data_IF_082035001859
#
_entry.id   IF_082035001859
#
_cell.length_a   1.000
_cell.length_b   1.000
_cell.length_c   1.000
_cell.angle_alpha   90.00
_cell.angle_beta   90.00
_cell.angle_gamma   90.00
#
_symmetry.space_group_name_H-M   'P 1'
#
loop_
_entity.id
_entity.type
_entity.pdbx_description
1 polymer ?
#
# COMPACT_ATOMS: atom_id res chain seq x y z
N UNK A 1 24.53 -25.14 12.26
CA UNK A 1 23.53 -23.94 13.26
C UNK A 1 23.35 -23.17 11.67
N UNK A 2 22.15 -23.07 11.77
CA UNK A 2 21.03 -21.88 10.69
C UNK A 2 22.42 -20.51 10.88
N UNK A 3 23.07 -19.78 9.69
CA UNK A 3 23.56 -18.81 9.89
C UNK A 3 22.51 -17.29 9.80
N UNK A 4 22.57 -16.56 10.37
CA UNK A 4 21.74 -15.11 10.77
C UNK A 4 21.88 -14.44 9.83
N UNK A 5 21.17 -14.44 8.54
CA UNK A 5 20.98 -13.50 7.34
C UNK A 5 20.54 -11.97 7.51
N UNK A 6 21.45 -10.98 7.83
CA UNK A 6 21.34 -9.78 8.03
C UNK A 6 20.29 -9.09 6.84
N UNK A 7 19.23 -8.36 6.62
CA UNK A 7 18.76 -7.97 5.28
C UNK A 7 18.56 -6.34 5.74
N UNK A 8 19.68 -5.82 5.04
CA UNK A 8 20.11 -3.92 5.05
C UNK A 8 19.73 -3.61 3.96
N UNK A 9 18.93 -4.07 3.13
CA UNK A 9 18.25 -3.51 2.15
C UNK A 9 16.90 -2.26 2.11
N UNK A 10 16.69 -1.53 1.03
CA UNK A 10 14.90 -0.68 1.69
C UNK A 10 13.77 -1.74 1.65
N UNK A 11 13.86 -2.98 1.82
CA UNK A 11 13.30 -3.94 1.50
C UNK A 11 13.33 -5.24 0.85
N UNK A 12 12.77 -6.17 1.06
CA UNK A 12 12.16 -6.88 2.00
C UNK A 12 12.89 -6.85 3.36
N UNK A 13 12.70 -6.78 4.37
CA UNK A 13 13.30 -6.75 6.04
C UNK A 13 12.82 -8.06 6.66
N UNK A 14 14.10 -8.39 7.33
CA UNK A 14 13.44 -9.66 8.28
C UNK A 14 12.51 -9.08 9.23
N UNK A 15 11.62 -10.66 9.59
CA UNK A 15 10.13 -10.46 10.25
C UNK A 15 10.57 -10.74 11.67
N UNK A 16 9.73 -9.94 13.01
CA UNK A 16 10.40 -10.19 13.97
C UNK A 16 10.06 -11.66 14.76
N UNK A 17 10.53 -12.34 15.37
CA UNK A 17 11.00 -13.91 15.34
C UNK A 17 8.64 -14.12 15.76
N UNK A 18 8.30 -13.22 16.69
CA UNK A 18 6.74 -13.41 16.92
C UNK A 18 5.73 -13.75 15.83
N UNK A 19 6.17 -12.77 14.49
CA UNK A 19 5.34 -13.16 13.63
C UNK A 19 5.71 -14.01 12.85
N UNK A 20 7.04 -14.59 12.45
CA UNK A 20 7.54 -15.70 12.43
C UNK A 20 6.87 -17.05 12.75
N UNK A 21 6.53 -17.38 14.36
CA UNK A 21 6.01 -18.31 14.75
C UNK A 21 4.13 -17.92 14.67
N UNK A 22 3.41 -16.98 14.13
CA UNK A 22 2.61 -16.86 14.38
C UNK A 22 1.64 -17.23 12.55
N UNK A 23 2.74 -16.88 11.58
CA UNK A 23 2.92 -17.81 10.37
C UNK A 23 3.14 -19.35 10.37
N UNK A 24 4.02 -20.08 11.43
CA UNK A 24 3.83 -21.17 11.75
C UNK A 24 2.57 -21.92 11.96
N UNK A 25 1.76 -21.26 12.47
CA UNK A 25 1.02 -21.99 12.71
C UNK A 25 -0.25 -23.02 11.97
N UNK A 26 -0.95 -23.62 12.47
CA UNK A 26 -1.95 -24.74 11.53
C UNK A 26 -2.99 -23.28 11.02
N UNK A 27 -3.22 -23.35 9.52
CA UNK A 27 -4.30 -22.82 8.50
C UNK A 27 -5.64 -23.15 9.45
N UNK A 28 -6.26 -21.73 9.80
CA UNK A 28 -7.54 -21.59 9.98
C UNK A 28 -9.10 -21.70 8.81
N UNK A 29 -9.98 -22.32 8.97
CA UNK A 29 -10.98 -21.89 8.25
C UNK A 29 -11.53 -20.84 8.71
N UNK A 30 -11.48 -19.58 7.47
CA UNK A 30 -11.44 -18.49 7.12
C UNK A 30 -13.23 -18.02 6.87
N UNK A 31 -13.97 -19.26 7.18
CA UNK A 31 -15.30 -18.52 7.73
C UNK A 31 -15.85 -19.19 9.03
N UNK A 32 -15.37 -19.77 10.30
CA UNK A 32 -14.82 -19.89 11.27
C UNK A 32 -15.50 -18.56 12.59
N UNK A 33 -15.78 -18.47 13.51
CA UNK A 33 -15.74 -17.41 14.17
C UNK A 33 -14.54 -17.01 14.94
N UNK A 34 -13.22 -18.13 14.70
CA UNK A 34 -11.87 -17.68 15.56
C UNK A 34 -10.78 -17.02 14.35
N UNK A 35 -11.51 -17.59 12.93
CA UNK A 35 -10.94 -16.34 12.32
C UNK A 35 -11.86 -14.85 12.08
N UNK A 36 -12.64 -14.68 11.91
CA UNK A 36 -13.58 -13.73 12.14
C UNK A 36 -13.39 -12.67 13.43
N UNK A 37 -12.65 -13.04 14.58
CA UNK A 37 -12.49 -12.03 15.57
C UNK A 37 -10.86 -12.10 15.70
N UNK A 38 -10.01 -12.92 14.76
CA UNK A 38 -8.55 -12.76 14.24
C UNK A 38 -8.57 -11.20 12.91
N UNK A 39 -9.60 -11.63 12.38
CA UNK A 39 -9.46 -10.35 11.08
C UNK A 39 -10.20 -9.11 11.63
N UNK A 40 -10.98 -9.18 12.56
CA UNK A 40 -11.72 -8.09 13.12
C UNK A 40 -10.47 -6.87 14.16
N UNK A 41 -9.44 -7.79 14.92
CA UNK A 41 -8.98 -7.26 15.42
C UNK A 41 -7.94 -6.96 14.49
N UNK A 42 -7.32 -7.44 13.62
CA UNK A 42 -6.37 -7.01 12.57
C UNK A 42 -6.85 -5.45 11.80
N UNK A 43 -8.30 -6.02 11.90
CA UNK A 43 -9.15 -4.67 11.31
C UNK A 43 -9.25 -3.20 12.43
N UNK A 44 -9.21 -3.43 13.50
CA UNK A 44 -9.29 -2.60 14.42
C UNK A 44 -7.85 -1.70 14.83
N UNK A 45 -7.22 -2.88 14.76
CA UNK A 45 -5.51 -2.18 15.15
C UNK A 45 -5.18 -1.52 14.09
N UNK A 46 -5.07 -1.71 12.79
CA UNK A 46 -4.86 -0.89 11.50
C UNK A 46 -5.69 0.39 11.82
N UNK A 47 -6.61 0.28 12.14
CA UNK A 47 -6.93 1.80 12.41
C UNK A 47 -6.70 2.50 13.41
N UNK A 48 -5.97 1.92 14.26
CA UNK A 48 -5.48 2.54 15.30
C UNK A 48 -3.72 2.91 14.47
N UNK A 49 -3.36 2.08 13.84
CA UNK A 49 -2.07 2.67 13.34
C UNK A 49 -1.90 3.50 11.91
N UNK A 50 -3.34 3.49 11.43
CA UNK A 50 -3.34 4.99 10.21
C UNK A 50 -4.42 6.15 11.11
N UNK A 51 -4.38 6.26 12.44
CA UNK A 51 -4.85 7.05 13.06
C UNK A 51 -6.27 7.00 12.55
N UNK A 52 -7.33 6.89 11.94
CA UNK A 52 -8.90 6.59 11.22
C UNK A 52 -9.84 6.32 11.77
N UNK A 53 -11.09 6.64 11.52
CA UNK A 53 -12.43 6.13 12.12
C UNK A 53 -12.90 5.46 10.94
N UNK A 54 -12.59 5.68 9.85
CA UNK A 54 -13.18 5.10 8.44
C UNK A 54 -12.79 3.75 9.17
N UNK A 55 -13.60 2.99 7.79
CA UNK A 55 -13.24 1.52 7.57
C UNK A 55 -11.79 1.11 6.74
N UNK A 56 -11.10 0.09 6.99
CA UNK A 56 -9.90 -0.50 6.76
C UNK A 56 -10.04 -1.57 6.29
N UNK A 57 -9.82 -1.80 4.73
CA UNK A 57 -9.39 -2.43 4.05
C UNK A 57 -8.21 -3.45 3.77
N UNK A 58 -7.86 -4.86 4.18
CA UNK A 58 -7.01 -5.50 4.18
C UNK A 58 -7.15 -6.56 2.81
N UNK A 59 -5.34 -6.39 2.18
CA UNK A 59 -5.67 -7.04 0.01
C UNK A 59 -4.91 -8.14 0.72
N UNK A 60 -4.80 -8.95 0.21
CA UNK A 60 -4.04 -10.04 0.14
C UNK A 60 -2.81 -9.81 -1.11
N UNK A 61 -2.43 -8.95 -1.39
CA UNK A 61 -1.83 -8.31 -1.77
C UNK A 61 -0.38 -7.60 -1.71
N UNK A 62 0.76 -7.06 -2.61
CA UNK A 62 1.96 -6.34 -2.17
C UNK A 62 1.13 -4.88 -2.50
N UNK A 63 1.76 -4.03 -1.76
CA UNK A 63 1.24 -2.54 -1.96
C UNK A 63 1.02 -2.13 -2.82
N UNK A 64 1.82 -2.70 -4.24
CA UNK A 64 0.92 -1.89 -5.64
C UNK A 64 -0.12 -2.81 -5.76
N UNK A 65 -0.67 -3.77 -5.16
CA UNK A 65 -2.20 -3.86 -5.55
C UNK A 65 -2.81 -3.19 -4.60
N UNK A 66 -3.04 -2.80 -4.01
CA UNK A 66 -3.57 -1.70 -3.20
C UNK A 66 -3.45 -0.51 -3.77
N UNK A 67 -2.35 -0.22 -4.50
CA UNK A 67 -2.23 1.05 -5.32
C UNK A 67 -3.59 0.53 -6.49
N UNK A 68 -3.24 -0.55 -7.40
CA UNK A 68 -3.77 -0.22 -8.77
C UNK A 68 -5.10 -0.64 -7.79
N UNK A 69 -5.93 -0.95 -6.52
CA UNK A 69 -7.28 -1.24 -6.10
C UNK A 69 -7.85 0.32 -6.03
N UNK A 70 -7.14 1.03 -5.97
CA UNK A 70 -7.65 2.37 -4.90
C UNK A 70 -7.93 2.94 -6.24
N UNK A 71 -6.71 2.66 -7.81
CA UNK A 71 -7.49 3.61 -9.34
C UNK A 71 -8.80 3.04 -9.51
N UNK A 72 -8.57 1.62 -9.84
CA UNK A 72 -9.53 0.74 -10.38
C UNK A 72 -11.00 1.22 -9.80
N UNK A 73 -10.76 1.06 -8.32
CA UNK A 73 -11.94 1.97 -7.62
C UNK A 73 -12.46 3.27 -7.77
N UNK A 74 -11.86 4.04 -7.91
CA UNK A 74 -11.64 5.71 -7.33
C UNK A 74 -11.73 6.43 -8.39
N UNK A 75 -11.72 5.88 -9.66
CA UNK A 75 -11.38 6.64 -11.09
C UNK A 75 -12.03 6.19 -12.23
N UNK A 76 -13.07 6.71 -13.02
CA UNK A 76 -13.15 5.82 -14.46
C UNK A 76 -12.48 5.99 -15.48
N UNK A 77 -12.30 5.50 -16.51
CA UNK A 77 -11.50 6.10 -17.84
C UNK A 77 -12.30 7.48 -18.36
N UNK A 78 -11.04 8.70 -18.33
CA UNK A 78 -11.07 9.98 -18.75
C UNK A 78 -11.55 10.77 -17.79
N UNK A 79 -11.43 10.34 -16.20
CA UNK A 79 -11.26 11.28 -15.24
C UNK A 79 -10.29 11.96 -15.33
N UNK A 80 -9.65 12.90 -14.67
CA UNK A 80 -8.74 13.55 -14.92
C UNK A 80 -7.84 13.62 -12.84
N UNK A 81 -6.84 12.76 -12.70
CA UNK A 81 -5.88 12.62 -11.77
C UNK A 81 -4.50 13.46 -11.53
N UNK A 82 -4.22 14.08 -10.52
CA UNK A 82 -2.87 14.20 -10.20
C UNK A 82 -1.96 13.29 -10.17
N UNK A 83 -0.77 13.07 -10.61
CA UNK A 83 0.07 12.34 -9.97
C UNK A 83 1.73 13.16 -9.55
N UNK A 84 2.61 12.76 -8.84
CA UNK A 84 3.56 13.51 -8.31
C UNK A 84 4.43 12.49 -8.54
N UNK A 85 5.80 12.92 -9.70
CA UNK A 85 6.75 11.64 -9.95
C UNK A 85 8.25 12.74 -9.24
N UNK A 86 8.19 12.52 -8.04
CA UNK A 86 9.93 12.24 -7.59
C UNK A 86 10.49 10.83 -7.08
N UNK A 87 9.43 9.96 -7.63
CA UNK A 87 10.95 8.74 -7.59
C UNK A 87 10.10 7.36 -8.23
N UNK A 88 10.51 6.23 -8.13
CA UNK A 88 9.74 4.86 -8.91
C UNK A 88 8.56 4.69 -8.09
N UNK A 89 8.18 5.13 -7.12
CA UNK A 89 6.76 4.88 -6.96
C UNK A 89 5.70 6.13 -7.25
N UNK A 90 5.84 7.39 -7.40
CA UNK A 90 5.33 8.25 -7.97
C UNK A 90 5.03 8.01 -9.66
N UNK A 91 5.81 7.67 -10.40
CA UNK A 91 5.50 6.98 -11.91
C UNK A 91 5.28 5.95 -11.63
N UNK A 92 4.80 4.71 -10.56
CA UNK A 92 3.94 3.71 -10.85
C UNK A 92 2.42 4.55 -10.72
N UNK A 93 2.13 5.63 -9.66
CA UNK A 93 0.89 6.23 -10.03
C UNK A 93 0.28 6.64 -10.84
N UNK A 94 1.62 6.91 -12.07
CA UNK A 94 1.24 7.37 -13.40
C UNK A 94 0.94 6.19 -14.29
N UNK A 95 2.15 5.68 -14.23
CA UNK A 95 1.79 4.35 -14.79
C UNK A 95 0.23 3.23 -14.62
N UNK A 96 -0.12 3.63 -13.37
CA UNK A 96 -2.10 2.97 -13.11
C UNK A 96 -2.64 3.78 -13.77
N UNK A 97 -2.21 4.52 -13.22
CA UNK A 97 -3.74 5.51 -13.67
C UNK A 97 -3.93 5.92 -15.29
N UNK A 98 -2.75 5.80 -15.85
CA UNK A 98 -2.87 5.73 -17.31
C UNK A 98 -3.40 4.33 -18.12
N UNK A 99 -3.39 3.38 -17.40
CA UNK A 99 -3.38 1.71 -17.82
C UNK A 99 -5.04 1.53 -17.68
N UNK A 100 -5.22 2.53 -16.48
CA UNK A 100 -6.89 2.61 -16.52
C UNK A 100 -8.02 3.65 -17.06
N UNK A 101 -7.22 4.10 -18.37
CA UNK A 101 -7.60 5.39 -19.00
C UNK A 101 -7.80 6.34 -18.43
N UNK A 102 -7.38 7.13 -17.48
CA UNK A 102 -7.41 7.98 -16.39
C UNK A 102 -6.72 9.11 -17.00
N UNK A 103 -6.90 10.32 -17.58
CA UNK A 103 -5.36 11.18 -18.08
C UNK A 103 -5.34 11.86 -16.79
N UNK A 104 -3.86 11.81 -16.86
CA UNK A 104 -3.09 12.14 -15.95
C UNK A 104 -2.76 12.94 -16.24
N UNK A 105 -2.61 14.20 -14.99
CA UNK A 105 -1.26 15.24 -15.15
C UNK A 105 -0.10 14.80 -14.03
N UNK A 106 1.01 15.09 -14.95
CA UNK A 106 2.30 14.61 -13.70
C UNK A 106 3.15 16.00 -13.37
N UNK A 107 3.07 15.94 -12.13
CA UNK A 107 4.31 16.54 -11.64
C UNK A 107 5.32 15.92 -11.37
N UNK A 108 6.41 16.52 -12.35
CA UNK A 108 7.45 15.99 -12.31
C UNK A 108 8.50 16.73 -11.30
N UNK A 109 9.57 16.07 -10.14
CA UNK A 109 9.86 16.62 -9.50
C UNK A 109 11.25 15.68 -9.24
N UNK A 110 12.53 16.24 -9.66
CA UNK A 110 14.45 15.88 -9.40
C UNK A 110 13.71 14.63 -8.03
N UNK A 111 14.50 13.29 -8.52
CA UNK A 111 14.48 12.31 -7.57
C UNK A 111 15.28 13.00 -6.12
N UNK A 112 14.36 12.29 -4.65
CA UNK A 112 15.25 12.72 -3.58
C UNK A 112 14.89 14.12 -3.41
N UNK A 113 14.05 14.87 -4.29
CA UNK A 113 13.23 15.97 -3.57
C UNK A 113 12.19 15.99 -3.40
N UNK A 114 11.01 16.79 -2.24
CA UNK A 114 9.95 16.94 -1.79
C UNK A 114 9.45 18.07 -3.29
N UNK A 115 7.88 17.52 -3.49
CA UNK A 115 6.85 18.48 -4.66
C UNK A 115 6.45 19.75 -3.31
N UNK A 116 6.70 20.59 -3.82
CA UNK A 116 5.79 21.55 -2.56
C UNK A 116 4.14 22.13 -2.67
N UNK A 117 3.38 22.35 -1.89
CA UNK A 117 2.21 22.37 -1.69
C UNK A 117 1.78 23.34 -2.52
N UNK A 118 2.68 24.34 -3.02
CA UNK A 118 2.23 25.52 -4.13
C UNK A 118 2.35 25.07 -5.53
N UNK A 119 3.25 24.05 -5.33
CA UNK A 119 3.40 23.58 -7.10
C UNK A 119 1.84 22.41 -7.45
N UNK A 120 1.80 21.55 -6.38
CA UNK A 120 0.29 20.84 -6.35
C UNK A 120 -1.14 22.06 -6.67
N UNK A 121 -1.44 22.96 -5.91
CA UNK A 121 -2.20 24.05 -6.18
C UNK A 121 -2.54 24.80 -7.09
N UNK A 122 -1.40 24.58 -8.39
CA UNK A 122 -1.20 25.25 -9.17
C UNK A 122 -1.81 24.84 -10.66
N UNK A 123 -1.99 23.74 -10.50
CA UNK A 123 -2.63 22.79 -10.99
C UNK A 123 -4.25 22.29 -11.20
#
# INVERSE_FOLDING_TARGET
MMKKNYLLTPGPTPLPPQVCEAMAKPIIHHRTPQFQAILKEAADGLKYVFQTKSDVFIFSSSGTGTMEAAVANLLSPGDTAITVEGGKFGERWTELCRAYGVKTEVIKVEWGKAVSAKEISSR
#
